data_IF_750201036969
#
_entry.id   IF_750201036969
#
_cell.length_a   1.000
_cell.length_b   1.000
_cell.length_c   1.000
_cell.angle_alpha   90.00
_cell.angle_beta   90.00
_cell.angle_gamma   90.00
#
_symmetry.space_group_name_H-M   'P 1'
#
loop_
_entity.id
_entity.type
_entity.pdbx_description
1 polymer ?
#
# COMPACT_ATOMS: atom_id res chain seq x y z
N UNK A 1 -9.81 29.36 3.34
CA UNK A 1 -9.98 28.98 3.67
C UNK A 1 -10.21 27.88 4.32
N UNK A 2 -10.71 27.86 3.82
CA UNK A 2 -10.63 26.90 4.29
C UNK A 2 -10.70 26.38 4.43
N UNK A 3 -10.49 25.56 5.20
CA UNK A 3 -10.16 24.97 5.78
C UNK A 3 -10.28 24.00 5.96
N UNK A 4 -10.21 23.15 5.93
CA UNK A 4 -10.35 22.01 6.37
C UNK A 4 -10.90 22.03 7.10
N UNK A 5 -11.69 21.52 7.91
CA UNK A 5 -11.99 21.48 8.46
C UNK A 5 -12.31 19.73 8.35
N UNK A 6 -11.28 18.95 8.79
CA UNK A 6 -12.52 17.55 9.17
C UNK A 6 -13.14 17.73 10.16
N UNK A 7 -14.12 16.99 10.74
CA UNK A 7 -14.38 16.16 9.46
C UNK A 7 -15.87 16.03 8.81
N UNK A 8 -15.72 17.18 8.57
CA UNK A 8 -17.07 17.85 7.81
C UNK A 8 -16.67 18.77 7.12
N UNK A 9 -17.24 19.19 5.86
CA UNK A 9 -17.20 20.48 4.96
C UNK A 9 -17.76 21.55 5.11
N UNK A 10 -18.02 22.29 4.88
CA UNK A 10 -18.77 23.71 4.94
C UNK A 10 -20.15 23.95 4.75
N UNK A 11 -20.37 22.53 3.69
CA UNK A 11 -21.83 22.28 3.31
C UNK A 11 -22.08 20.89 4.04
N UNK A 12 -21.60 21.21 5.27
CA UNK A 12 -22.22 19.69 6.32
C UNK A 12 -21.82 18.31 5.59
N UNK A 13 -21.31 18.02 4.66
CA UNK A 13 -21.13 17.13 4.13
C UNK A 13 -20.07 16.29 5.61
N UNK A 14 -20.76 14.72 6.24
CA UNK A 14 -19.75 14.55 7.12
C UNK A 14 -18.73 13.91 6.69
N UNK A 15 -17.40 13.71 6.58
CA UNK A 15 -16.34 12.70 6.25
C UNK A 15 -15.88 12.16 7.54
N UNK A 16 -15.71 10.69 6.98
CA UNK A 16 -15.39 9.46 7.97
C UNK A 16 -13.68 9.44 7.38
N UNK A 17 -12.82 8.77 8.36
CA UNK A 17 -11.48 8.71 8.40
C UNK A 17 -11.15 7.09 8.25
N UNK A 18 -10.50 6.81 7.35
CA UNK A 18 -9.89 5.43 7.26
C UNK A 18 -8.34 5.23 7.50
N UNK A 19 -7.50 4.89 7.54
CA UNK A 19 -6.51 4.07 7.39
C UNK A 19 -6.64 2.54 6.37
N UNK A 20 -5.91 3.25 5.28
CA UNK A 20 -5.35 2.12 4.25
C UNK A 20 -4.12 1.67 4.57
N UNK A 21 -3.78 0.36 4.30
CA UNK A 21 -2.94 -0.08 4.87
C UNK A 21 -2.92 -1.03 3.09
N UNK A 22 -1.36 -0.71 2.45
CA UNK A 22 -1.29 -1.05 1.24
C UNK A 22 -0.20 -2.25 1.26
N UNK A 23 -0.18 -2.75 0.65
CA UNK A 23 1.06 -3.91 0.49
C UNK A 23 1.82 -3.94 -0.99
N UNK A 24 2.84 -3.65 -1.65
CA UNK A 24 3.27 -3.56 -2.91
C UNK A 24 4.22 -4.59 -2.90
N UNK A 25 3.95 -5.46 -3.81
CA UNK A 25 5.07 -6.62 -4.17
C UNK A 25 5.36 -6.58 -5.83
N UNK A 26 6.47 -7.27 -6.08
CA UNK A 26 6.48 -7.49 -7.32
C UNK A 26 6.16 -8.67 -7.97
N UNK A 27 5.71 -8.56 -9.07
CA UNK A 27 5.21 -9.59 -9.80
C UNK A 27 6.20 -11.18 -9.58
N UNK A 28 5.51 -12.05 -9.56
CA UNK A 28 5.94 -13.63 -10.04
C UNK A 28 7.25 -13.92 -11.38
N UNK A 29 6.38 -13.08 -11.89
CA UNK A 29 7.62 -13.57 -13.12
C UNK A 29 8.61 -12.48 -13.43
N UNK A 30 9.02 -11.59 -12.76
CA UNK A 30 9.70 -10.28 -12.32
C UNK A 30 11.38 -10.96 -11.58
N UNK A 31 12.11 -10.83 -12.22
CA UNK A 31 13.56 -11.18 -11.01
C UNK A 31 13.34 -9.98 -10.17
N UNK A 32 13.74 -10.79 -8.66
CA UNK A 32 13.77 -9.57 -7.64
C UNK A 32 15.12 -9.47 -7.28
N UNK A 33 15.50 -9.05 -7.71
CA UNK A 33 16.92 -8.47 -6.78
C UNK A 33 17.44 -8.32 -5.56
N UNK A 34 16.47 -7.99 -4.97
CA UNK A 34 16.69 -7.21 -3.73
C UNK A 34 16.28 -8.83 -2.90
N UNK A 35 15.17 -9.22 -3.09
CA UNK A 35 15.04 -10.99 -2.70
C UNK A 35 16.14 -11.61 -2.88
N UNK A 36 16.80 -11.48 -4.39
CA UNK A 36 17.80 -12.74 -4.35
C UNK A 36 19.04 -12.02 -3.34
N UNK A 37 19.50 -11.00 -3.22
CA UNK A 37 20.25 -10.56 -2.26
C UNK A 37 20.47 -10.89 -0.86
N UNK A 38 19.06 -10.48 -0.32
CA UNK A 38 18.82 -11.54 1.06
C UNK A 38 18.85 -12.45 0.95
N UNK A 39 18.69 -13.56 0.38
CA UNK A 39 19.06 -14.74 0.06
C UNK A 39 20.31 -14.84 -0.18
N UNK A 40 21.15 -14.15 -0.75
CA UNK A 40 22.77 -14.63 -0.67
C UNK A 40 23.25 -14.38 0.68
N UNK A 41 22.97 -13.10 1.60
CA UNK A 41 23.05 -12.80 2.58
C UNK A 41 22.85 -13.72 3.87
N UNK A 42 22.01 -14.50 3.75
CA UNK A 42 21.53 -15.48 4.89
C UNK A 42 22.18 -16.70 4.78
N UNK A 43 22.52 -17.20 3.09
CA UNK A 43 23.49 -17.98 3.07
C UNK A 43 24.63 -17.80 3.43
N UNK A 44 25.45 -16.61 3.72
CA UNK A 44 26.72 -16.13 3.80
C UNK A 44 26.65 -16.22 4.68
N UNK A 45 25.94 -16.07 5.92
CA UNK A 45 25.50 -15.92 7.38
C UNK A 45 25.14 -17.29 7.99
N UNK A 46 24.97 -18.45 6.91
CA UNK A 46 25.08 -19.68 7.16
C UNK A 46 23.87 -19.84 8.01
N UNK A 47 22.75 -19.66 7.62
CA UNK A 47 21.07 -18.94 8.05
C UNK A 47 20.23 -20.32 7.04
N UNK A 48 20.13 -21.44 7.39
CA UNK A 48 19.51 -22.21 5.95
C UNK A 48 18.09 -22.45 5.67
N UNK A 49 17.28 -22.85 5.44
CA UNK A 49 16.09 -23.75 5.03
C UNK A 49 15.41 -22.13 4.63
N UNK A 50 15.72 -21.38 3.75
CA UNK A 50 14.81 -20.64 2.99
C UNK A 50 14.91 -21.08 1.39
N UNK A 51 13.64 -21.09 1.05
CA UNK A 51 13.73 -21.22 -0.54
C UNK A 51 13.51 -20.15 -1.73
N UNK A 52 12.74 -19.11 -1.22
CA UNK A 52 12.37 -17.54 -2.14
C UNK A 52 12.67 -16.69 -1.57
N UNK A 53 12.71 -15.26 -1.33
CA UNK A 53 12.66 -14.37 -0.78
C UNK A 53 12.41 -13.01 -1.92
N UNK A 54 10.64 -12.68 -1.31
CA UNK A 54 10.14 -11.35 -2.27
C UNK A 54 10.27 -9.85 -1.54
N UNK A 55 11.05 -9.30 -1.47
CA UNK A 55 10.40 -7.83 -0.91
C UNK A 55 9.62 -6.90 -2.20
N UNK A 56 8.57 -6.34 -0.99
CA UNK A 56 7.91 -5.67 -1.43
C UNK A 56 8.05 -4.27 -0.41
N UNK A 57 6.94 -3.30 -0.52
CA UNK A 57 7.06 -2.31 0.13
C UNK A 57 5.71 -2.80 1.28
N UNK A 58 5.06 -1.58 2.13
CA UNK A 58 3.95 -1.31 3.06
C UNK A 58 3.61 0.04 2.87
N UNK A 59 2.63 0.69 2.88
CA UNK A 59 2.63 1.71 3.09
C UNK A 59 0.83 1.83 3.63
N UNK A 60 1.35 2.45 4.70
CA UNK A 60 0.26 2.96 5.40
C UNK A 60 -0.61 4.53 5.24
N UNK A 61 -1.88 4.72 4.85
CA UNK A 61 -2.01 6.55 4.87
C UNK A 61 -3.17 6.56 5.80
N UNK A 62 -3.21 7.80 5.77
CA UNK A 62 -4.94 7.95 6.31
C UNK A 62 -5.53 8.80 5.36
N UNK A 63 -7.22 8.48 5.03
CA UNK A 63 -7.88 9.11 4.02
C UNK A 63 -8.70 9.45 4.77
N UNK A 64 -9.52 10.63 4.46
CA UNK A 64 -11.05 11.15 4.64
C UNK A 64 -12.15 10.94 3.25
N UNK A 65 -13.23 10.50 3.77
CA UNK A 65 -13.95 10.19 2.60
C UNK A 65 -15.50 10.15 3.26
N UNK A 66 -16.36 10.21 2.47
CA UNK A 66 -18.06 10.00 2.75
C UNK A 66 -18.10 8.87 3.46
N UNK A 67 -17.62 8.13 2.58
CA UNK A 67 -17.70 6.40 2.90
C UNK A 67 -17.00 6.00 2.62
N UNK A 68 -16.73 3.91 2.60
CA UNK A 68 -15.57 3.41 2.92
C UNK A 68 -15.40 3.11 1.24
N UNK A 69 -16.55 3.31 0.60
CA UNK A 69 -16.48 2.81 -1.17
C UNK A 69 -15.76 3.75 -1.84
N UNK A 70 -15.98 5.46 -1.18
CA UNK A 70 -15.74 6.42 -1.96
C UNK A 70 -13.82 6.40 -1.57
N UNK A 71 -13.50 6.32 -0.06
CA UNK A 71 -12.09 5.32 -0.01
C UNK A 71 -11.53 4.72 -0.59
N UNK A 72 -12.44 3.31 -0.89
CA UNK A 72 -11.96 2.63 -1.37
C UNK A 72 -11.46 2.98 -3.15
N UNK A 73 -12.73 3.90 -3.55
CA UNK A 73 -11.85 4.26 -5.36
C UNK A 73 -10.86 4.96 -5.63
N UNK A 74 -10.41 6.03 -4.24
CA UNK A 74 -9.62 6.88 -4.16
C UNK A 74 -8.26 5.99 -3.93
N UNK A 75 -8.35 5.34 -3.11
CA UNK A 75 -7.13 4.67 -2.35
C UNK A 75 -7.06 3.55 -4.18
N UNK A 76 -7.53 2.61 -5.08
CA UNK A 76 -7.17 2.46 -5.90
C UNK A 76 -6.60 2.89 -6.99
N UNK A 77 -7.26 4.27 -7.05
CA UNK A 77 -6.74 5.27 -8.12
C UNK A 77 -5.26 5.56 -7.61
N UNK A 78 -4.95 5.91 -6.31
CA UNK A 78 -3.42 6.28 -6.30
C UNK A 78 -2.90 4.67 -6.27
N UNK A 79 -2.85 3.95 -5.86
CA UNK A 79 -2.74 2.40 -6.07
C UNK A 79 -1.88 2.81 -8.06
N UNK A 80 -3.17 2.59 -8.73
CA UNK A 80 -2.29 2.55 -9.96
C UNK A 80 -2.23 3.43 -10.49
N UNK A 81 -1.82 5.08 -10.31
CA UNK A 81 -1.38 5.85 -11.08
C UNK A 81 -0.26 6.44 -10.03
N UNK A 82 0.26 6.04 -8.83
CA UNK A 82 1.53 6.48 -8.62
C UNK A 82 2.01 5.54 -7.65
N UNK A 83 1.26 4.96 -6.72
CA UNK A 83 2.38 3.85 -6.10
C UNK A 83 2.43 2.39 -6.23
N UNK A 84 1.98 2.09 -7.05
CA UNK A 84 2.72 0.85 -7.55
C UNK A 84 2.59 0.90 -9.07
N UNK A 85 4.21 0.36 -9.48
CA UNK A 85 4.78 0.17 -11.06
C UNK A 85 4.02 -1.43 -11.64
N UNK A 86 2.79 -0.76 -12.31
CA UNK A 86 1.93 -2.34 -12.63
C UNK A 86 2.77 -3.39 -13.63
N UNK A 87 3.62 -2.57 -14.31
CA UNK A 87 4.43 -3.72 -14.88
C UNK A 87 5.06 -4.19 -14.72
N UNK A 88 5.51 -4.13 -13.01
CA UNK A 88 6.56 -4.83 -12.40
C UNK A 88 5.85 -5.52 -11.33
N UNK A 89 4.85 -4.72 -10.47
CA UNK A 89 4.54 -4.91 -9.16
C UNK A 89 2.89 -4.54 -9.39
N UNK A 90 2.19 -5.79 -8.33
CA UNK A 90 1.08 -6.03 -7.91
C UNK A 90 0.73 -4.91 -6.55
N UNK A 91 -0.60 -4.90 -6.18
CA UNK A 91 -0.96 -4.37 -5.00
C UNK A 91 -2.31 -5.11 -4.40
N UNK A 92 -2.15 -4.93 -2.92
CA UNK A 92 -3.54 -5.08 -1.81
C UNK A 92 -3.70 -3.98 -0.98
N UNK A 93 -4.88 -3.88 -0.39
CA UNK A 93 -4.93 -2.78 0.54
C UNK A 93 -6.30 -3.44 1.40
N UNK A 94 -6.29 -2.61 2.36
CA UNK A 94 -7.27 -2.80 3.19
C UNK A 94 -7.75 -1.00 4.07
N UNK A 95 -9.00 -1.14 4.41
CA UNK A 95 -8.84 0.03 4.90
C UNK A 95 -9.55 -0.32 5.89
N UNK A 96 -9.40 0.62 7.23
CA UNK A 96 -9.68 0.60 8.64
C UNK A 96 -10.47 1.63 8.93
N UNK A 97 -11.69 1.59 9.61
CA UNK A 97 -12.47 2.78 10.05
C UNK A 97 -10.99 3.56 11.30
N UNK A 98 -11.28 4.57 11.33
CA UNK A 98 -10.07 5.72 12.75
C UNK A 98 -10.93 6.71 13.01
#
# INVERSE_FOLDING_TARGET
MLKQNPPYREWGLILMKFLASIDVMPIKEILDPQGKAVLLGLKNLDIQGFGDCRIGKHINMEIEAADKATAESIVEDACKKLLANLIMEEYTFELTAI
#
